data_IF_809728845423
#
_entry.id   IF_809728845423
#
_cell.length_a   1.000
_cell.length_b   1.000
_cell.length_c   1.000
_cell.angle_alpha   90.00
_cell.angle_beta   90.00
_cell.angle_gamma   90.00
#
_symmetry.space_group_name_H-M   'P 1'
#
loop_
_entity.id
_entity.type
_entity.pdbx_description
1 polymer ?
#
# COMPACT_ATOMS: atom_id res chain seq x y z
N UNK A 1 3.01 -4.97 27.85
CA UNK A 1 3.58 -4.68 26.41
C UNK A 1 4.93 -5.59 25.92
N UNK A 2 4.44 -6.91 24.91
CA UNK A 2 6.11 -6.84 24.67
C UNK A 2 7.16 -5.98 23.91
N UNK A 3 8.34 -5.82 24.93
CA UNK A 3 8.97 -4.29 24.12
C UNK A 3 9.73 -4.84 22.95
N UNK A 4 9.66 -5.74 22.24
CA UNK A 4 10.42 -6.27 21.30
C UNK A 4 8.84 -6.11 20.49
N UNK A 5 7.78 -6.30 19.99
CA UNK A 5 6.63 -5.92 19.32
C UNK A 5 6.51 -4.41 18.83
N UNK A 6 7.05 -3.70 19.83
CA UNK A 6 6.62 -2.14 19.96
C UNK A 6 7.95 -1.87 18.91
N UNK A 7 8.96 -2.61 19.30
CA UNK A 7 10.58 -2.05 18.46
C UNK A 7 10.57 -2.46 17.17
N UNK A 8 10.09 -3.77 16.73
CA UNK A 8 9.77 -3.98 15.32
C UNK A 8 8.94 -3.23 14.91
N UNK A 9 7.51 -3.29 15.14
CA UNK A 9 6.92 -2.17 14.72
C UNK A 9 7.25 -0.97 14.30
N UNK A 10 7.86 -0.20 14.99
CA UNK A 10 8.65 0.98 15.02
C UNK A 10 9.48 0.67 13.52
N UNK A 11 10.26 -0.69 13.45
CA UNK A 11 11.50 -0.19 12.65
C UNK A 11 11.21 -1.22 11.62
N UNK A 12 9.66 -1.69 11.23
CA UNK A 12 9.12 -2.03 10.12
C UNK A 12 8.50 -0.78 9.85
N UNK A 13 7.80 0.29 9.77
CA UNK A 13 7.33 1.27 9.96
C UNK A 13 8.59 2.43 9.31
N UNK A 14 9.51 2.79 10.02
CA UNK A 14 10.64 3.71 9.94
C UNK A 14 11.45 2.82 8.24
N UNK A 15 11.40 1.63 8.35
CA UNK A 15 12.09 1.00 7.04
C UNK A 15 10.81 1.21 5.52
N UNK A 16 9.83 1.21 5.38
CA UNK A 16 9.19 1.77 4.78
C UNK A 16 8.83 3.09 4.45
N UNK A 17 9.03 3.74 5.47
CA UNK A 17 8.86 5.64 5.37
C UNK A 17 10.15 6.19 4.66
N UNK A 18 11.45 5.28 4.90
CA UNK A 18 12.62 5.70 4.43
C UNK A 18 12.35 5.25 3.00
N UNK A 19 12.09 4.56 2.13
CA UNK A 19 11.95 4.16 1.05
C UNK A 19 11.13 4.94 0.19
N UNK A 20 9.86 5.35 0.83
CA UNK A 20 8.89 6.42 0.69
C UNK A 20 9.45 7.91 0.30
N UNK A 21 10.06 8.05 1.36
CA UNK A 21 10.81 9.18 1.49
C UNK A 21 11.95 9.28 -0.09
N UNK A 22 12.61 8.04 0.11
CA UNK A 22 13.75 7.84 -0.44
C UNK A 22 13.22 8.25 -1.99
N UNK A 23 12.05 7.65 -2.60
CA UNK A 23 11.37 7.52 -3.81
C UNK A 23 11.30 8.95 -4.43
N UNK A 24 10.53 9.97 -3.24
CA UNK A 24 10.32 11.32 -3.46
C UNK A 24 10.73 12.43 -3.64
N UNK A 25 12.28 12.21 -2.65
CA UNK A 25 13.28 12.73 -2.99
C UNK A 25 14.10 12.67 -4.34
N UNK A 26 13.96 11.27 -4.43
CA UNK A 26 15.02 11.11 -5.70
C UNK A 26 14.27 12.10 -7.22
N UNK A 27 13.00 12.03 -7.19
CA UNK A 27 12.34 12.90 -8.08
C UNK A 27 12.43 14.36 -8.14
N UNK A 28 12.44 14.94 -6.79
CA UNK A 28 12.77 16.53 -6.51
C UNK A 28 14.13 16.63 -6.81
N UNK A 29 14.86 16.03 -6.20
CA UNK A 29 16.20 16.41 -6.70
C UNK A 29 16.47 16.65 -7.50
N UNK A 30 16.28 15.02 -8.44
CA UNK A 30 16.66 14.60 -9.58
C UNK A 30 16.13 15.76 -11.16
N UNK A 31 15.07 16.28 -10.19
CA UNK A 31 13.79 17.15 -11.72
C UNK A 31 13.78 16.12 -12.66
N UNK A 32 13.03 14.88 -12.33
CA UNK A 32 12.82 13.94 -13.06
C UNK A 32 11.07 14.51 -13.09
N UNK A 33 10.83 13.64 -14.43
CA UNK A 33 9.67 14.24 -14.86
C UNK A 33 9.14 13.43 -15.66
N UNK A 34 7.77 12.43 -16.25
CA UNK A 34 7.23 11.56 -16.80
C UNK A 34 7.77 10.39 -16.68
N UNK A 35 8.31 9.31 -17.91
CA UNK A 35 8.70 8.24 -17.61
C UNK A 35 9.68 8.10 -16.91
N UNK A 36 10.95 9.19 -16.60
CA UNK A 36 11.85 8.89 -15.86
C UNK A 36 11.34 8.75 -14.29
N UNK A 37 10.44 9.55 -13.88
CA UNK A 37 10.40 10.10 -12.79
C UNK A 37 9.62 8.44 -12.21
N UNK A 38 8.78 8.29 -13.17
CA UNK A 38 7.91 7.17 -12.75
C UNK A 38 9.00 5.66 -12.52
N UNK A 39 9.71 5.44 -13.52
CA UNK A 39 10.64 4.38 -13.38
C UNK A 39 11.40 4.15 -12.39
N UNK A 40 12.08 6.17 -12.05
CA UNK A 40 13.25 5.86 -10.76
C UNK A 40 11.90 5.60 -9.21
N UNK A 41 11.10 5.95 -8.98
CA UNK A 41 9.92 6.02 -8.22
C UNK A 41 9.55 4.17 -8.10
N UNK A 42 9.17 3.72 -9.05
CA UNK A 42 9.20 1.98 -9.05
C UNK A 42 9.84 0.93 -9.01
N UNK A 43 11.64 1.83 -9.04
CA UNK A 43 12.68 1.08 -8.91
C UNK A 43 12.93 1.01 -7.44
N UNK A 44 12.90 1.92 -6.62
CA UNK A 44 12.82 2.14 -5.02
C UNK A 44 12.15 1.37 -4.40
N UNK A 45 10.70 1.60 -4.83
CA UNK A 45 9.92 0.78 -4.38
C UNK A 45 9.68 -0.74 -4.38
N UNK A 46 9.70 -1.12 -5.53
CA UNK A 46 9.87 -2.42 -5.60
C UNK A 46 11.43 -2.90 -5.11
N UNK A 47 12.02 -2.66 -4.99
CA UNK A 47 13.56 -2.94 -3.73
C UNK A 47 12.82 -2.98 -2.47
N UNK A 48 12.28 -2.07 -2.08
CA UNK A 48 11.67 -1.50 -0.60
C UNK A 48 10.73 -3.43 -0.15
N UNK A 49 9.99 -3.76 -1.54
CA UNK A 49 9.77 -5.06 -1.46
C UNK A 49 10.55 -6.25 -1.27
N UNK A 50 11.24 -6.31 -2.51
CA UNK A 50 12.53 -7.07 -2.49
C UNK A 50 13.42 -7.33 -1.34
N UNK A 51 13.69 -6.38 -0.23
CA UNK A 51 14.40 -6.47 0.86
C UNK A 51 13.63 -7.43 1.54
N UNK A 52 12.60 -7.07 1.70
CA UNK A 52 11.56 -7.13 2.60
C UNK A 52 11.29 -8.89 2.90
N UNK A 53 10.82 -8.86 1.35
CA UNK A 53 11.09 -10.40 0.89
C UNK A 53 11.91 -11.50 1.12
N UNK A 54 13.27 -10.46 0.84
CA UNK A 54 14.76 -11.28 1.07
C UNK A 54 15.08 -11.94 2.46
N UNK A 55 14.62 -11.03 3.32
CA UNK A 55 14.30 -11.23 4.43
C UNK A 55 13.89 -12.45 5.13
N UNK A 56 12.36 -12.24 4.75
CA UNK A 56 11.56 -13.69 5.01
C UNK A 56 11.40 -14.74 4.91
N UNK A 57 12.16 -14.24 3.10
CA UNK A 57 12.75 -15.58 2.70
C UNK A 57 14.11 -16.72 3.13
N UNK A 58 15.09 -15.93 3.80
CA UNK A 58 16.37 -15.89 4.43
C UNK A 58 16.20 -16.53 5.99
N UNK A 59 15.38 -15.98 6.51
CA UNK A 59 15.06 -16.17 8.30
C UNK A 59 13.97 -16.92 8.30
N UNK A 60 12.90 -17.11 7.51
CA UNK A 60 11.96 -18.11 7.86
C UNK A 60 11.23 -19.08 6.71
N UNK A 61 12.29 -18.89 5.69
CA UNK A 61 11.90 -20.03 4.51
C UNK A 61 11.04 -20.43 3.92
N UNK A 62 10.15 -19.04 4.24
CA UNK A 62 8.38 -19.19 3.72
C UNK A 62 7.66 -17.87 3.74
N UNK A 63 7.28 -17.35 2.52
CA UNK A 63 6.42 -16.50 2.71
C UNK A 63 5.16 -16.16 3.06
N UNK A 64 4.72 -17.72 3.64
CA UNK A 64 3.60 -17.95 4.10
C UNK A 64 2.83 -17.10 5.89
N UNK A 65 3.80 -16.62 6.81
CA UNK A 65 3.62 -16.23 7.81
C UNK A 65 3.22 -14.26 7.41
N UNK A 66 3.56 -14.18 6.06
CA UNK A 66 3.30 -13.11 5.72
C UNK A 66 1.50 -12.88 4.69
N UNK A 67 1.11 -14.04 4.60
CA UNK A 67 -0.21 -14.21 3.71
C UNK A 67 0.21 -14.33 2.55
N UNK A 68 1.18 -14.93 1.89
CA UNK A 68 1.52 -15.34 1.18
C UNK A 68 0.84 -17.36 0.44
N UNK A 69 0.00 -17.03 0.71
CA UNK A 69 -0.79 -18.75 0.47
C UNK A 69 -2.42 -18.27 -0.42
N UNK A 70 -2.61 -18.81 -1.04
CA UNK A 70 -4.45 -19.24 -1.72
C UNK A 70 -5.54 -19.09 -0.58
N UNK A 71 -6.25 -18.08 -0.96
CA UNK A 71 -7.33 -18.00 0.13
C UNK A 71 -8.15 -18.75 0.51
N UNK A 72 -8.33 -19.20 1.57
CA UNK A 72 -9.64 -20.22 2.41
C UNK A 72 -10.80 -20.17 1.57
N UNK A 73 -11.03 -21.33 1.33
CA UNK A 73 -12.52 -21.38 0.78
C UNK A 73 -13.51 -20.27 1.10
N UNK A 74 -14.49 -19.88 0.04
CA UNK A 74 -15.56 -19.40 0.96
C UNK A 74 -15.33 -17.56 0.60
N UNK A 75 -14.13 -17.40 -0.12
CA UNK A 75 -14.14 -15.92 -0.11
C UNK A 75 -14.69 -14.97 -1.27
N UNK A 76 -15.56 -15.98 -1.99
CA UNK A 76 -16.63 -15.91 -3.13
C UNK A 76 -17.86 -15.01 -2.43
N UNK A 77 -18.28 -15.50 -0.98
CA UNK A 77 -19.20 -14.95 -0.56
C UNK A 77 -19.10 -13.44 0.23
N UNK A 78 -17.19 -13.63 0.99
CA UNK A 78 -16.51 -12.85 1.58
C UNK A 78 -16.40 -11.40 0.29
N UNK A 79 -16.80 -10.97 -1.12
CA UNK A 79 -16.44 -10.45 -1.74
C UNK A 79 -16.99 -8.69 -1.62
N UNK A 80 -18.61 -8.76 -0.45
CA UNK A 80 -18.96 -7.88 -0.75
C UNK A 80 -17.80 -7.06 0.21
N UNK A 81 -16.91 -7.14 1.12
CA UNK A 81 -16.16 -6.62 1.54
C UNK A 81 -15.51 -5.70 0.84
N UNK A 82 -15.30 -5.76 -0.37
CA UNK A 82 -14.16 -5.23 -1.59
C UNK A 82 -15.63 -4.07 -2.20
N UNK A 83 -16.49 -4.49 -2.41
CA UNK A 83 -17.72 -3.70 -3.12
C UNK A 83 -17.70 -2.32 -2.97
N UNK A 84 -17.61 -1.80 -1.73
CA UNK A 84 -17.52 -0.46 -1.53
C UNK A 84 -16.23 0.30 -1.96
N UNK A 85 -15.05 -0.63 -1.54
CA UNK A 85 -13.49 -0.40 -2.14
C UNK A 85 -13.30 -0.27 -3.36
N UNK A 86 -14.49 -0.74 -4.00
CA UNK A 86 -14.16 -0.78 -5.98
C UNK A 86 -14.80 0.09 -6.46
N UNK A 87 -15.83 0.09 -5.76
CA UNK A 87 -17.15 1.08 -6.01
C UNK A 87 -16.13 2.86 -5.97
N UNK A 88 -15.26 2.84 -4.82
CA UNK A 88 -14.42 4.09 -4.31
C UNK A 88 -13.60 4.31 -6.11
N UNK A 89 -12.88 3.04 -5.70
CA UNK A 89 -11.68 3.41 -7.05
C UNK A 89 -12.36 3.38 -8.84
N UNK A 90 -13.71 2.67 -8.61
CA UNK A 90 -14.56 3.06 -9.98
C UNK A 90 -14.81 3.97 -10.24
N UNK A 91 -14.97 5.20 -9.13
CA UNK A 91 -15.69 6.54 -8.95
C UNK A 91 -14.54 7.66 -9.31
N UNK A 92 -12.94 7.00 -9.67
CA UNK A 92 -11.84 8.32 -10.23
C UNK A 92 -12.52 8.67 -11.39
N UNK A 93 -12.92 7.24 -12.16
CA UNK A 93 -12.83 7.38 -13.79
C UNK A 93 -14.53 8.36 -13.96
N UNK A 94 -15.06 9.14 -12.83
CA UNK A 94 -15.98 9.75 -12.93
C UNK A 94 -15.16 11.31 -13.51
N UNK A 95 -14.14 11.46 -13.79
CA UNK A 95 -12.94 12.68 -14.08
C UNK A 95 -12.76 12.54 -15.44
N UNK A 96 -13.29 11.05 -15.82
CA UNK A 96 -12.53 10.82 -17.22
C UNK A 96 -11.31 10.18 -17.46
N UNK A 97 -10.67 9.42 -18.37
CA UNK A 97 -9.58 9.02 -18.57
C UNK A 97 -8.67 9.93 -19.02
N UNK A 98 -7.34 9.85 -18.79
CA UNK A 98 -6.51 10.34 -19.25
C UNK A 98 -6.06 9.57 -20.84
N UNK A 99 -5.08 10.99 -21.36
CA UNK A 99 -4.94 10.59 -23.13
C UNK A 99 -3.40 9.63 -22.93
N UNK A 100 -2.96 8.11 -22.78
CA UNK A 100 -1.83 7.96 -22.89
C UNK A 100 -0.58 8.55 -23.94
N UNK A 101 -1.13 9.55 -24.14
CA UNK A 101 -0.45 10.19 -25.37
C UNK A 101 1.77 10.24 -25.19
N UNK A 102 1.65 10.02 -23.75
CA UNK A 102 3.02 10.07 -23.03
C UNK A 102 3.53 8.48 -22.72
N UNK A 103 2.71 8.06 -23.04
CA UNK A 103 2.88 6.08 -22.85
C UNK A 103 3.77 5.64 -21.24
N UNK A 104 3.01 6.15 -20.78
CA UNK A 104 2.64 5.94 -18.91
C UNK A 104 1.67 5.00 -18.23
N UNK A 105 0.80 4.30 -18.95
CA UNK A 105 -0.10 3.57 -18.39
C UNK A 105 0.58 2.33 -18.10
N UNK A 106 1.51 1.62 -18.46
CA UNK A 106 2.62 0.82 -18.35
C UNK A 106 3.15 0.91 -17.45
N UNK A 107 3.59 1.77 -17.57
CA UNK A 107 4.75 2.07 -15.99
C UNK A 107 3.92 2.48 -14.98
N UNK A 108 2.85 3.15 -14.97
CA UNK A 108 1.71 3.58 -14.19
C UNK A 108 1.61 2.05 -13.26
N UNK A 109 1.16 1.06 -14.11
CA UNK A 109 0.71 -0.07 -13.67
C UNK A 109 1.32 -1.05 -13.34
N UNK A 110 3.04 -0.69 -13.90
CA UNK A 110 3.81 -1.39 -12.75
C UNK A 110 4.42 -0.78 -11.54
N UNK A 111 4.10 0.63 -11.69
CA UNK A 111 4.47 1.28 -10.06
C UNK A 111 3.39 1.16 -9.45
N UNK A 112 2.15 1.36 -9.30
CA UNK A 112 0.87 0.96 -8.66
C UNK A 112 0.83 -0.56 -7.85
N UNK A 113 1.46 -1.58 -8.71
CA UNK A 113 1.73 -2.82 -8.45
C UNK A 113 2.75 -3.17 -7.25
N UNK A 114 3.85 -1.97 -7.40
CA UNK A 114 4.77 -1.95 -6.31
C UNK A 114 4.66 -1.61 -5.02
N UNK A 115 3.79 -0.71 -5.22
CA UNK A 115 3.24 0.16 -4.03
C UNK A 115 2.11 -0.23 -3.08
N UNK A 116 1.13 -1.28 -3.93
CA UNK A 116 0.09 -2.06 -3.64
C UNK A 116 0.95 -3.59 -2.91
N UNK A 117 2.40 -3.96 -3.22
CA UNK A 117 2.64 -4.85 -2.96
C UNK A 117 3.63 -4.58 -1.66
N UNK A 118 3.96 -3.63 -1.76
CA UNK A 118 5.09 -2.72 -0.48
C UNK A 118 4.28 -2.82 0.67
N UNK A 119 3.08 -1.58 0.48
CA UNK A 119 2.47 -1.08 1.52
C UNK A 119 1.90 -2.41 2.40
N UNK A 120 1.14 -2.87 1.39
CA UNK A 120 0.14 -4.44 2.33
C UNK A 120 0.93 -5.04 2.89
N UNK A 121 2.45 -5.34 2.17
CA UNK A 121 3.54 -6.49 3.02
C UNK A 121 4.04 -5.83 3.63
N UNK A 122 4.19 -4.77 4.17
CA UNK A 122 4.60 -4.33 5.64
C UNK A 122 3.57 -3.57 6.63
N UNK A 123 2.59 -2.93 6.03
CA UNK A 123 1.22 -2.67 7.38
C UNK A 123 0.11 -4.10 7.43
N UNK A 124 0.32 -4.99 6.25
CA UNK A 124 -0.98 -6.12 6.89
C UNK A 124 0.33 -7.48 6.80
N UNK A 125 1.14 -7.55 6.33
CA UNK A 125 2.15 -9.15 6.29
C UNK A 125 2.67 -9.00 7.44
N UNK A 126 3.75 -7.49 7.46
CA UNK A 126 4.20 -7.21 8.69
C UNK A 126 3.96 -7.17 9.98
N UNK A 127 3.17 -5.73 10.03
CA UNK A 127 2.81 -4.78 10.99
C UNK A 127 1.47 -5.50 11.98
N UNK A 128 0.62 -6.03 11.43
CA UNK A 128 -0.65 -6.52 11.94
C UNK A 128 -0.49 -7.96 11.70
N UNK A 129 0.42 -8.81 11.26
CA UNK A 129 0.03 -10.10 11.95
C UNK A 129 1.50 -10.19 13.03
N UNK A 130 1.76 -9.51 13.26
CA UNK A 130 2.63 -9.57 14.61
C UNK A 130 2.14 -9.27 16.07
N UNK A 131 0.29 -7.94 16.10
CA UNK A 131 -0.13 -8.29 17.09
C UNK A 131 -1.48 -8.92 16.80
N UNK A 132 -1.50 -10.17 15.56
CA UNK A 132 -2.60 -10.72 15.44
C UNK A 132 -3.51 -11.43 17.02
N UNK A 133 -2.80 -11.63 17.91
CA UNK A 133 -2.93 -12.48 19.11
C UNK A 133 -3.86 -11.41 19.54
N UNK A 134 -3.92 -10.05 18.95
CA UNK A 134 -5.05 -9.16 19.94
C UNK A 134 -5.20 -8.45 18.36
N UNK A 135 -6.33 -9.08 17.91
CA UNK A 135 -7.07 -8.44 16.71
C UNK A 135 -7.45 -7.19 16.75
N UNK A 136 -8.09 -6.85 17.57
CA UNK A 136 -8.24 -5.01 17.61
C UNK A 136 -6.94 -4.42 17.75
N UNK A 137 -5.89 -5.05 18.27
CA UNK A 137 -4.91 -4.21 18.12
C UNK A 137 -4.12 -4.22 16.98
N UNK A 138 -4.34 -5.07 16.06
CA UNK A 138 -3.56 -5.67 15.01
C UNK A 138 -4.14 -5.00 13.81
N UNK A 139 -5.62 -4.31 13.98
CA UNK A 139 -6.21 -3.51 13.06
C UNK A 139 -6.09 -2.01 13.28
N UNK A 140 -5.85 -1.32 14.42
CA UNK A 140 -5.93 -0.37 14.42
C UNK A 140 -4.20 -0.18 14.22
N UNK A 141 -3.58 -0.79 14.92
CA UNK A 141 -2.26 -0.33 14.59
C UNK A 141 -1.83 -0.29 13.56
N UNK A 142 -1.95 -1.11 12.49
CA UNK A 142 -1.62 -1.26 11.00
C UNK A 142 -2.34 -0.18 10.69
N UNK A 143 -3.74 -0.10 10.79
CA UNK A 143 -4.31 1.60 10.33
C UNK A 143 -3.86 2.57 10.29
N UNK A 144 -3.53 2.75 11.31
CA UNK A 144 -3.27 4.41 12.16
C UNK A 144 -1.86 4.87 11.25
N UNK A 145 -1.01 3.74 11.28
CA UNK A 145 0.58 3.80 10.70
C UNK A 145 0.58 3.96 9.22
N UNK A 146 -0.57 3.31 8.90
CA UNK A 146 -0.90 2.95 7.14
C UNK A 146 -1.19 4.62 6.93
N UNK A 147 -2.62 5.00 7.18
CA UNK A 147 -3.19 6.20 7.16
C UNK A 147 -1.84 7.60 7.28
N UNK A 148 -1.13 7.33 8.65
CA UNK A 148 -0.15 8.45 8.98
C UNK A 148 1.30 8.66 8.01
N UNK A 149 1.20 7.23 7.21
CA UNK A 149 2.39 7.60 6.10
C UNK A 149 1.92 7.95 5.30
N UNK A 150 1.05 8.66 5.11
CA UNK A 150 0.42 10.05 3.84
C UNK A 150 0.71 11.06 4.22
N UNK A 151 1.24 11.42 5.48
CA UNK A 151 1.64 12.40 5.92
C UNK A 151 3.33 13.19 5.00
N UNK A 152 3.71 11.92 4.33
CA UNK A 152 5.29 12.23 3.65
C UNK A 152 4.69 12.76 2.25
N UNK A 153 3.24 13.12 2.19
CA UNK A 153 2.98 13.57 0.66
C UNK A 153 2.79 15.24 0.55
N UNK A 154 2.53 15.57 1.66
CA UNK A 154 3.14 17.23 2.10
C UNK A 154 4.16 17.52 2.18
N UNK A 155 5.29 16.46 2.02
CA UNK A 155 6.57 16.89 1.87
C UNK A 155 7.21 16.96 0.57
N UNK A 156 6.38 16.54 -0.43
CA UNK A 156 6.46 15.75 -1.60
C UNK A 156 5.63 17.23 -2.19
N UNK A 157 4.82 18.57 -1.44
CA UNK A 157 3.96 19.37 -2.18
C UNK A 157 2.50 19.66 -2.10
N UNK A 158 2.46 18.13 -1.89
CA UNK A 158 0.89 17.48 -1.90
C UNK A 158 0.15 19.17 -0.93
N UNK A 159 -1.19 19.77 -1.10
CA UNK A 159 -1.67 20.00 0.11
C UNK A 159 -2.24 19.25 1.44
N UNK A 160 -2.42 20.30 2.41
CA UNK A 160 -2.42 19.47 3.83
C UNK A 160 -4.20 19.32 3.89
N UNK A 161 -4.90 19.75 3.43
CA UNK A 161 -6.67 19.24 3.49
C UNK A 161 -6.69 17.89 2.34
N UNK A 162 -6.28 17.82 1.39
CA UNK A 162 -6.66 16.58 0.62
C UNK A 162 -5.33 15.06 1.48
N UNK A 163 -4.86 15.93 1.97
CA UNK A 163 -3.77 14.54 2.56
C UNK A 163 -4.48 14.34 3.97
N UNK A 164 -5.06 15.39 4.30
CA UNK A 164 -5.71 14.67 5.73
C UNK A 164 -7.07 14.17 5.58
N UNK A 165 -7.74 14.08 4.02
CA UNK A 165 -8.97 13.30 4.15
C UNK A 165 -8.36 11.83 3.52
N UNK A 166 -7.02 12.25 2.57
CA UNK A 166 -6.34 10.70 2.43
C UNK A 166 -5.78 9.91 3.18
N UNK A 167 -5.12 10.63 4.76
CA UNK A 167 -5.01 10.01 5.96
C UNK A 167 -6.49 9.25 6.03
N UNK A 168 -7.78 10.08 6.35
CA UNK A 168 -8.54 8.95 6.76
C UNK A 168 -9.08 8.36 6.12
N UNK A 169 -8.94 8.15 4.56
CA UNK A 169 -9.38 7.20 3.59
C UNK A 169 -8.45 6.33 3.84
N UNK A 170 -7.48 6.56 3.61
CA UNK A 170 -5.86 5.47 4.61
C UNK A 170 -6.38 4.98 5.37
N UNK A 171 -6.94 5.40 6.35
CA UNK A 171 -7.16 4.55 7.97
C UNK A 171 -8.48 3.58 7.76
N UNK A 172 -9.30 3.85 7.13
CA UNK A 172 -10.70 3.32 6.90
C UNK A 172 -10.39 2.10 5.83
N UNK A 173 -9.77 2.53 4.76
CA UNK A 173 -8.75 1.22 4.10
C UNK A 173 -8.17 0.45 4.61
N UNK A 174 -7.46 0.54 5.44
CA UNK A 174 -6.48 0.16 6.36
C UNK A 174 -7.73 -1.00 7.04
N UNK A 175 -8.07 -0.25 7.94
CA UNK A 175 -9.06 -1.54 8.88
C UNK A 175 -9.91 -2.07 8.25
N UNK A 176 -10.51 -2.21 6.72
CA UNK A 176 -10.96 -3.42 5.54
C UNK A 176 -9.68 -4.27 5.81
N UNK A 177 -8.86 -3.85 4.91
CA UNK A 177 -7.36 -4.49 4.55
C UNK A 177 -6.99 -5.43 5.72
N UNK A 178 -7.04 -4.99 6.76
CA UNK A 178 -6.82 -5.59 8.08
C UNK A 178 -7.40 -7.19 8.72
N UNK A 179 -9.09 -6.75 8.10
CA UNK A 179 -9.94 -7.63 8.62
C UNK A 179 -9.89 -9.11 7.57
N UNK A 180 -9.48 -7.90 6.25
CA UNK A 180 -9.78 -9.03 4.96
C UNK A 180 -8.09 -10.35 5.38
N UNK A 181 -7.08 -10.08 5.61
CA UNK A 181 -6.04 -10.52 6.04
C UNK A 181 -6.73 -11.75 6.70
N UNK A 182 -6.86 -10.93 8.19
CA UNK A 182 -7.08 -11.90 9.29
C UNK A 182 -7.88 -13.09 9.12
N UNK A 183 -8.98 -12.44 8.03
CA UNK A 183 -9.91 -13.88 8.02
C UNK A 183 -9.71 -15.11 7.07
N UNK A 184 -8.87 -14.26 6.06
CA UNK A 184 -8.83 -14.98 4.62
C UNK A 184 -7.15 -15.38 4.74
N UNK A 185 -6.45 -15.04 5.45
CA UNK A 185 -4.87 -15.54 5.83
C UNK A 185 -4.36 -15.02 4.30
N UNK A 186 -4.41 -14.20 3.19
CA UNK A 186 -3.91 -14.20 2.19
C UNK A 186 -3.96 -12.73 2.01
N UNK A 187 -3.22 -12.01 1.48
CA UNK A 187 -2.20 -11.05 1.07
C UNK A 187 -2.93 -10.42 -0.31
N UNK A 188 -2.84 -11.24 -0.93
CA UNK A 188 -3.17 -11.13 -2.45
C UNK A 188 -4.41 -10.05 -2.83
N UNK A 189 -5.67 -10.56 -2.44
CA UNK A 189 -6.88 -9.38 -2.38
C UNK A 189 -6.38 -8.15 -2.11
N UNK A 190 -5.86 -8.37 -0.81
CA UNK A 190 -5.17 -6.86 -0.22
C UNK A 190 -4.15 -5.96 -1.27
N UNK A 191 -3.05 -6.63 -2.03
CA UNK A 191 -2.31 -6.19 -2.69
C UNK A 191 -3.03 -6.03 -4.24
N UNK A 192 -3.82 -6.85 -4.32
CA UNK A 192 -4.56 -6.12 -6.09
C UNK A 192 -5.23 -5.36 -5.84
N UNK A 193 -6.43 -5.06 -4.88
CA UNK A 193 -7.00 -4.37 -5.05
C UNK A 193 -6.50 -2.39 -4.40
N UNK A 194 -5.43 -2.68 -3.76
CA UNK A 194 -4.59 -1.51 -3.12
C UNK A 194 -4.31 -1.01 -4.70
N UNK A 195 -3.56 -1.93 -5.59
CA UNK A 195 -2.71 -1.57 -6.61
C UNK A 195 -3.61 -0.95 -7.82
N UNK A 196 -5.08 -1.46 -7.76
CA UNK A 196 -6.14 -1.39 -8.56
C UNK A 196 -6.30 0.52 -8.40
N UNK A 197 -7.07 0.26 -7.18
CA UNK A 197 -7.11 1.84 -6.93
C UNK A 197 -6.48 2.88 -7.22
N UNK A 198 -5.23 2.62 -6.58
CA UNK A 198 -3.71 3.50 -7.06
C UNK A 198 -3.97 3.95 -8.58
N UNK A 199 -4.15 2.71 -9.64
CA UNK A 199 -3.82 2.77 -10.66
C UNK A 199 -5.09 3.15 -11.41
N UNK A 200 -5.78 3.18 -10.85
CA UNK A 200 -7.64 4.13 -11.41
C UNK A 200 -7.08 5.56 -10.81
N UNK A 201 -6.48 5.95 -9.79
CA UNK A 201 -6.20 7.51 -10.01
C UNK A 201 -5.04 8.11 -10.58
N UNK A 202 -3.89 7.11 -10.57
CA UNK A 202 -3.06 7.67 -11.86
C UNK A 202 -2.97 7.58 -13.13
N UNK A 203 -4.54 7.25 -13.61
CA UNK A 203 -4.93 7.26 -14.88
C UNK A 203 -6.20 7.54 -15.54
N UNK A 204 -6.75 8.37 -14.56
CA UNK A 204 -7.80 9.34 -13.99
C UNK A 204 -7.74 11.13 -13.94
N UNK A 205 -8.67 11.83 -14.82
CA UNK A 205 -8.23 12.91 -14.59
C UNK A 205 -8.56 13.26 -12.68
N UNK A 206 -8.51 14.50 -12.69
CA UNK A 206 -8.76 15.15 -11.05
C UNK A 206 -10.27 15.36 -11.65
N UNK A 207 -10.61 14.50 -10.55
CA UNK A 207 -12.81 14.94 -11.05
C UNK A 207 -12.74 16.52 -10.60
N UNK A 208 -13.42 16.79 -11.79
CA UNK A 208 -13.99 18.26 -11.30
C UNK A 208 -15.00 18.51 -10.56
#
# INVERSE_FOLDING_TARGET
MSKHLVRNTVLATVTVLLFYFAQGAAVVMGQLEGLKAITAQAAIIWSCALVAIAFFLVKDHSLRGLGFQKPVSGMATRFLYYVPLIIVALAAFAGGIMSDDSGLFIPNLIFTLGIGLTEELYFRGIICNMWKEKETKAIIISSVLFGMSHLLNVMGGAGLAETLLQMAFAFTYGVVMAFVILRTKSIWPCILLHAFHDFCGFITNEAV
#
